data_IF_222964775573
#
_entry.id   IF_222964775573
#
_cell.length_a   1.000
_cell.length_b   1.000
_cell.length_c   1.000
_cell.angle_alpha   90.00
_cell.angle_beta   90.00
_cell.angle_gamma   90.00
#
_symmetry.space_group_name_H-M   'P 1'
#
loop_
_entity.id
_entity.type
_entity.pdbx_description
1 polymer ?
#
# COMPACT_ATOMS: atom_id res chain seq x y z
N UNK A 1 -41.94 18.97 22.46
CA UNK A 1 -41.76 20.22 22.76
C UNK A 1 -40.63 20.16 23.41
N UNK A 2 -39.29 21.05 23.15
CA UNK A 2 -38.44 20.79 23.75
C UNK A 2 -37.98 21.88 24.46
N UNK A 3 -38.30 21.89 25.81
CA UNK A 3 -37.76 22.98 26.39
C UNK A 3 -36.14 23.03 26.75
N UNK A 4 -35.90 24.27 26.71
CA UNK A 4 -34.18 24.73 27.43
C UNK A 4 -33.82 25.63 28.44
N UNK A 5 -33.19 26.01 29.06
CA UNK A 5 -33.17 26.76 30.28
C UNK A 5 -32.47 28.05 29.40
N UNK A 6 -32.93 28.76 29.75
CA UNK A 6 -31.89 30.61 29.18
C UNK A 6 -31.17 30.88 30.52
N UNK A 7 -30.22 30.97 29.89
CA UNK A 7 -28.92 31.43 31.02
C UNK A 7 -29.41 33.02 31.14
N UNK A 8 -29.13 33.60 32.05
CA UNK A 8 -29.04 34.40 32.58
C UNK A 8 -27.64 35.68 32.77
N UNK A 9 -26.86 35.15 31.92
CA UNK A 9 -25.67 35.79 31.58
C UNK A 9 -25.31 36.82 30.40
N UNK A 10 -25.35 38.00 30.23
CA UNK A 10 -24.95 38.89 28.66
C UNK A 10 -23.25 38.63 28.91
N UNK A 11 -22.64 38.51 27.94
CA UNK A 11 -21.43 38.35 27.25
C UNK A 11 -20.44 37.27 26.79
N UNK A 12 -20.56 35.76 27.11
CA UNK A 12 -20.63 34.86 26.55
C UNK A 12 -21.16 34.32 25.69
N UNK A 13 -19.93 34.73 24.35
CA UNK A 13 -20.64 33.43 22.95
C UNK A 13 -20.24 31.62 23.55
N UNK A 14 -21.75 31.65 23.89
CA UNK A 14 -21.63 29.88 24.06
C UNK A 14 -22.30 29.45 22.91
N UNK A 15 -20.99 29.92 21.84
CA UNK A 15 -21.51 28.66 20.45
C UNK A 15 -21.47 27.19 20.56
N UNK A 16 -21.66 26.23 20.86
CA UNK A 16 -21.63 25.13 20.68
C UNK A 16 -21.69 25.02 19.54
N UNK A 17 -20.23 24.59 18.96
CA UNK A 17 -20.01 24.53 17.46
C UNK A 17 -20.05 23.14 16.75
N UNK A 18 -21.31 22.56 17.70
CA UNK A 18 -21.67 21.06 17.66
C UNK A 18 -23.03 20.84 16.64
N UNK A 19 -23.50 22.25 16.44
CA UNK A 19 -25.21 22.63 15.70
C UNK A 19 -25.23 22.81 15.02
N UNK A 20 -24.50 22.96 13.71
CA UNK A 20 -24.73 23.76 12.15
C UNK A 20 -24.05 22.64 11.03
N UNK A 21 -23.49 21.35 11.41
CA UNK A 21 -23.52 20.58 10.25
C UNK A 21 -22.75 18.84 11.01
N UNK A 22 -24.03 18.15 10.33
CA UNK A 22 -23.10 16.65 11.07
C UNK A 22 -22.10 15.73 10.35
N UNK A 23 -20.60 16.63 10.92
CA UNK A 23 -19.60 16.43 10.40
C UNK A 23 -19.25 14.90 10.15
N UNK A 24 -20.13 13.99 11.48
CA UNK A 24 -19.84 12.63 11.42
C UNK A 24 -19.69 12.55 10.19
N UNK A 25 -21.09 12.55 9.41
CA UNK A 25 -21.64 11.95 8.33
C UNK A 25 -20.34 12.17 7.22
N UNK A 26 -19.56 13.27 6.73
CA UNK A 26 -18.55 13.23 6.10
C UNK A 26 -17.37 13.17 6.74
N UNK A 27 -17.30 12.82 7.71
CA UNK A 27 -15.43 11.77 8.00
C UNK A 27 -16.15 10.20 7.60
N UNK A 28 -17.07 10.07 8.00
CA UNK A 28 -17.73 8.85 7.62
C UNK A 28 -17.32 8.31 5.98
N UNK A 29 -17.73 9.46 5.33
CA UNK A 29 -17.99 9.15 3.83
C UNK A 29 -16.00 9.20 3.39
N UNK A 30 -15.44 10.08 4.08
CA UNK A 30 -14.15 10.42 3.96
C UNK A 30 -12.90 9.22 4.44
N UNK A 31 -13.74 8.59 5.59
CA UNK A 31 -12.82 7.27 5.77
C UNK A 31 -13.00 6.37 4.85
N UNK A 32 -14.95 5.49 4.36
CA UNK A 32 -15.12 4.87 3.63
C UNK A 32 -14.55 5.00 1.86
N UNK A 33 -14.34 6.22 1.96
CA UNK A 33 -13.44 6.57 0.42
C UNK A 33 -12.30 6.41 -0.02
N UNK A 34 -10.96 6.73 1.75
CA UNK A 34 -10.24 6.40 1.89
C UNK A 34 -9.95 4.36 1.99
N UNK A 35 -10.68 4.01 2.76
CA UNK A 35 -11.02 2.44 2.55
C UNK A 35 -10.77 1.98 1.30
N UNK A 36 -11.78 2.43 0.44
CA UNK A 36 -11.99 1.57 -1.13
C UNK A 36 -10.36 2.11 -1.37
N UNK A 37 -10.41 3.46 -1.16
CA UNK A 37 -8.59 3.48 -2.00
C UNK A 37 -7.37 2.71 -1.13
N UNK A 38 -7.90 1.75 -0.22
CA UNK A 38 -6.77 0.93 0.05
C UNK A 38 -7.27 -0.32 0.08
N UNK A 39 -8.17 -0.72 -1.12
CA UNK A 39 -8.50 -2.51 -0.96
C UNK A 39 -9.36 -2.84 -0.77
N UNK A 40 -9.97 -2.30 0.67
CA UNK A 40 -10.44 -2.64 1.81
C UNK A 40 -9.61 -3.91 2.31
N UNK A 41 -8.68 -3.67 2.56
CA UNK A 41 -8.10 -4.40 3.56
C UNK A 41 -8.45 -4.21 4.97
N UNK A 42 -8.19 -5.65 5.76
CA UNK A 42 -8.64 -5.22 6.95
C UNK A 42 -7.37 -4.39 7.94
N UNK A 43 -6.43 -4.98 7.59
CA UNK A 43 -5.16 -3.57 7.98
C UNK A 43 -5.70 -2.05 7.61
N UNK A 44 -6.22 -1.88 6.71
CA UNK A 44 -6.38 -0.67 6.19
C UNK A 44 -7.96 -0.14 7.21
N UNK A 45 -8.84 -0.51 7.52
CA UNK A 45 -9.52 -0.48 8.64
C UNK A 45 -8.85 -0.31 9.96
N UNK A 46 -8.03 -1.62 10.59
CA UNK A 46 -7.98 -1.06 11.33
C UNK A 46 -6.83 0.53 11.63
N UNK A 47 -5.99 0.82 10.48
CA UNK A 47 -5.17 2.05 10.56
C UNK A 47 -6.18 3.29 10.72
N UNK A 48 -7.26 2.37 10.01
CA UNK A 48 -8.09 4.42 9.61
C UNK A 48 -9.00 4.39 10.97
N UNK A 49 -9.47 3.18 11.55
CA UNK A 49 -10.21 3.06 12.58
C UNK A 49 -9.57 3.75 13.71
N UNK A 50 -7.99 3.09 13.72
CA UNK A 50 -7.01 3.35 15.12
C UNK A 50 -6.55 5.29 15.29
N UNK A 51 -6.54 5.95 13.85
CA UNK A 51 -6.27 7.16 13.55
C UNK A 51 -7.44 7.99 13.88
N UNK A 52 -8.72 7.43 13.18
CA UNK A 52 -10.13 8.36 13.96
C UNK A 52 -9.92 8.16 15.54
N UNK A 53 -9.85 7.11 16.33
CA UNK A 53 -9.76 6.94 17.54
C UNK A 53 -8.75 7.61 18.19
N UNK A 54 -7.58 7.49 18.25
CA UNK A 54 -6.33 8.41 18.60
C UNK A 54 -6.62 10.06 18.21
N UNK A 55 -6.82 10.27 16.69
CA UNK A 55 -6.74 11.70 16.46
C UNK A 55 -7.87 12.07 15.89
N UNK A 56 -9.09 12.32 16.61
CA UNK A 56 -10.31 12.95 16.24
C UNK A 56 -10.62 13.93 15.65
N UNK A 57 -9.73 15.09 16.19
CA UNK A 57 -9.78 16.56 16.09
C UNK A 57 -9.04 16.95 14.57
N UNK A 58 -7.68 15.80 14.43
CA UNK A 58 -7.27 15.91 13.37
C UNK A 58 -7.77 14.80 12.19
N UNK A 59 -8.53 14.37 11.97
CA UNK A 59 -9.72 12.89 11.33
C UNK A 59 -9.57 13.24 10.02
N UNK A 60 -10.04 14.49 9.60
CA UNK A 60 -10.21 14.50 8.07
C UNK A 60 -8.91 14.97 7.42
N UNK A 61 -7.77 15.68 7.93
CA UNK A 61 -6.56 15.71 7.73
C UNK A 61 -5.77 15.34 7.61
N UNK A 62 -5.73 13.83 8.28
CA UNK A 62 -4.89 12.44 8.48
C UNK A 62 -5.71 11.78 7.43
N UNK A 63 -6.83 11.13 7.02
CA UNK A 63 -7.51 10.91 5.72
C UNK A 63 -7.13 11.64 4.49
N UNK A 64 -7.18 12.69 4.17
CA UNK A 64 -6.61 13.58 3.41
C UNK A 64 -5.27 13.33 2.82
N UNK A 65 -4.30 13.42 4.30
CA UNK A 65 -3.00 13.23 3.94
C UNK A 65 -3.07 11.98 3.52
N UNK A 66 -3.34 10.63 4.28
CA UNK A 66 -3.29 9.23 3.27
C UNK A 66 -3.83 9.08 1.64
N UNK A 67 -5.27 9.37 1.44
CA UNK A 67 -5.30 9.84 0.45
C UNK A 67 -4.21 10.40 -0.74
N UNK A 68 -3.38 11.37 -0.13
CA UNK A 68 -2.63 11.78 -1.10
C UNK A 68 -1.04 10.64 -1.46
N UNK A 69 -1.13 10.22 -0.36
CA UNK A 69 -0.42 9.12 0.00
C UNK A 69 -0.34 7.92 -1.17
N UNK A 70 -1.75 7.43 -1.29
CA UNK A 70 -2.54 6.35 -1.68
C UNK A 70 -2.08 7.01 -3.42
N UNK A 71 -2.47 8.33 -3.86
CA UNK A 71 -2.09 8.63 -5.00
C UNK A 71 -0.45 9.51 -5.63
N UNK A 72 0.53 9.39 -4.80
CA UNK A 72 1.79 9.89 -4.84
C UNK A 72 2.29 8.36 -5.29
N UNK A 73 2.34 7.22 -4.09
CA UNK A 73 3.36 6.42 -4.02
C UNK A 73 2.84 4.92 -4.82
N UNK A 74 3.61 3.93 -5.35
CA UNK A 74 3.47 3.39 -5.89
C UNK A 74 2.91 1.97 -4.88
N UNK A 75 1.41 1.67 -5.60
CA UNK A 75 0.87 0.28 -5.21
C UNK A 75 1.83 -0.59 -3.53
N UNK A 76 2.74 -0.89 -4.18
CA UNK A 76 3.41 -2.26 -3.79
C UNK A 76 4.21 -0.81 -2.14
N UNK A 77 5.13 -0.17 -2.46
CA UNK A 77 5.20 0.62 -1.69
C UNK A 77 4.32 1.35 -0.32
N UNK A 78 2.81 1.50 -1.12
CA UNK A 78 1.91 1.53 0.22
C UNK A 78 1.26 0.55 1.49
N UNK A 79 1.73 -0.46 0.61
CA UNK A 79 1.06 -1.67 0.66
C UNK A 79 2.12 -2.01 2.07
N UNK A 80 3.38 -1.77 1.69
CA UNK A 80 4.75 -2.68 2.68
C UNK A 80 4.46 -1.39 4.12
N UNK A 81 4.11 -0.64 3.77
CA UNK A 81 3.67 0.71 4.74
C UNK A 81 2.89 0.36 5.46
N UNK A 82 2.07 -0.20 5.11
CA UNK A 82 0.67 -0.34 6.04
C UNK A 82 0.63 -1.49 6.80
N UNK A 83 1.67 -2.37 6.00
CA UNK A 83 1.68 -3.53 7.34
C UNK A 83 2.89 -3.18 8.26
N UNK A 84 3.61 -2.73 7.81
CA UNK A 84 4.55 -1.68 8.85
C UNK A 84 4.24 -0.80 9.72
N UNK A 85 3.41 -0.12 9.86
CA UNK A 85 2.91 0.79 10.09
C UNK A 85 1.71 -0.11 11.40
N UNK A 86 1.13 -1.12 10.72
CA UNK A 86 0.20 -1.52 11.40
C UNK A 86 1.11 -2.85 12.60
N UNK A 87 2.49 -3.45 12.48
CA UNK A 87 2.92 -4.28 12.89
C UNK A 87 3.61 -3.35 13.88
N UNK A 88 4.09 -2.04 13.95
CA UNK A 88 4.72 -1.02 14.83
C UNK A 88 3.24 -0.28 15.36
N UNK A 89 2.25 -0.24 15.78
CA UNK A 89 0.91 0.23 16.00
C UNK A 89 1.51 1.99 15.61
N UNK A 90 1.76 2.28 14.69
CA UNK A 90 2.16 3.32 14.09
C UNK A 90 0.67 4.26 13.24
N UNK A 91 0.10 4.90 14.22
CA UNK A 91 -1.38 5.70 13.76
C UNK A 91 -1.19 6.76 13.61
N UNK A 92 -0.79 6.92 12.44
CA UNK A 92 -0.19 8.50 11.91
C UNK A 92 -0.61 8.51 10.36
N UNK A 93 -1.00 9.40 9.48
CA UNK A 93 -1.15 9.45 8.23
C UNK A 93 0.67 9.78 8.11
N UNK A 94 0.97 11.03 9.14
CA UNK A 94 2.77 11.48 8.80
C UNK A 94 3.72 10.22 8.27
N UNK A 95 3.50 9.18 9.59
CA UNK A 95 4.36 8.11 9.85
C UNK A 95 4.22 7.09 8.55
N UNK A 96 2.84 7.06 8.37
CA UNK A 96 2.42 6.08 7.00
C UNK A 96 2.98 6.73 5.58
N UNK A 97 3.16 8.11 5.34
CA UNK A 97 3.50 8.70 4.48
C UNK A 97 4.92 8.55 4.30
N UNK A 98 5.67 8.74 5.46
CA UNK A 98 7.15 8.47 5.53
C UNK A 98 7.62 7.05 5.74
N UNK A 99 6.88 6.04 5.76
CA UNK A 99 7.04 4.53 5.77
C UNK A 99 6.69 4.50 4.29
N UNK A 100 5.84 5.08 3.11
CA UNK A 100 5.78 4.74 2.05
C UNK A 100 6.83 5.42 0.73
N UNK A 101 7.15 6.51 1.68
CA UNK A 101 8.72 7.27 0.87
C UNK A 101 9.57 6.35 1.01
N UNK A 102 9.52 5.29 2.12
CA UNK A 102 10.82 4.78 1.91
C UNK A 102 10.77 3.62 1.74
N UNK A 103 9.80 2.67 1.57
CA UNK A 103 9.51 1.25 0.86
C UNK A 103 9.56 1.81 -0.91
N UNK A 104 9.36 2.88 -1.18
CA UNK A 104 8.55 3.16 -2.62
C UNK A 104 10.66 3.98 -3.24
N UNK A 105 11.65 3.83 -2.30
CA UNK A 105 13.17 4.21 -2.22
C UNK A 105 13.54 2.98 -2.25
N UNK A 106 13.20 2.28 -1.77
CA UNK A 106 13.88 0.51 -1.62
C UNK A 106 13.08 0.03 -2.95
N UNK A 107 12.50 -0.39 -3.25
CA UNK A 107 11.76 -1.31 -4.52
C UNK A 107 12.41 -0.49 -5.56
N UNK A 108 12.68 1.23 -5.97
CA UNK A 108 13.33 1.70 -6.84
C UNK A 108 14.77 1.02 -6.58
N UNK A 109 15.57 1.16 -5.62
CA UNK A 109 16.84 1.01 -5.87
C UNK A 109 17.16 -0.71 -6.12
N UNK A 110 16.35 -1.50 -5.59
CA UNK A 110 15.82 -3.31 -6.44
C UNK A 110 15.65 -2.97 -7.24
N UNK A 111 15.43 -2.61 -8.22
CA UNK A 111 14.52 -2.56 -9.61
C UNK A 111 15.71 -2.19 -10.03
N UNK A 112 16.69 -0.78 -9.69
CA UNK A 112 17.99 -0.10 -10.67
C UNK A 112 19.42 -1.54 -10.33
N UNK A 113 19.08 -2.08 -9.11
CA UNK A 113 20.09 -3.60 -8.94
C UNK A 113 19.83 -4.56 -9.85
N UNK A 114 18.79 -4.98 -10.37
CA UNK A 114 18.40 -6.16 -10.91
C UNK A 114 18.97 -5.93 -12.58
N UNK A 115 18.70 -4.09 -13.06
CA UNK A 115 19.39 -3.87 -14.38
C UNK A 115 20.21 -3.89 -14.39
N UNK A 116 21.33 -4.14 -13.19
CA UNK A 116 22.78 -3.46 -13.75
C UNK A 116 22.99 -5.07 -13.20
N UNK A 117 22.84 -5.94 -12.66
CA UNK A 117 22.75 -7.40 -12.70
C UNK A 117 21.57 -8.56 -13.39
N UNK A 118 21.74 -8.63 -14.27
CA UNK A 118 20.39 -9.75 -14.78
C UNK A 118 20.92 -10.93 -14.17
N UNK A 119 20.29 -11.13 -13.72
CA UNK A 119 20.48 -13.04 -13.07
C UNK A 119 19.92 -13.79 -13.94
N UNK A 120 19.53 -13.37 -15.31
CA UNK A 120 19.42 -14.18 -16.42
C UNK A 120 20.20 -13.93 -17.55
N UNK A 121 21.50 -14.83 -17.97
CA UNK A 121 22.11 -14.77 -19.06
C UNK A 121 21.07 -15.01 -20.12
N UNK A 122 20.79 -14.56 -21.19
CA UNK A 122 20.17 -15.01 -22.55
C UNK A 122 21.34 -15.95 -23.05
N UNK A 123 21.64 -17.24 -22.79
CA UNK A 123 22.20 -18.31 -23.51
C UNK A 123 21.94 -18.16 -24.69
N UNK A 124 23.41 -18.27 -25.39
CA UNK A 124 23.28 -17.96 -26.81
C UNK A 124 22.35 -19.07 -27.31
N UNK A 125 21.11 -18.73 -28.87
CA UNK A 125 20.58 -19.32 -29.11
C UNK A 125 21.84 -20.37 -29.87
N UNK A 126 22.12 -21.81 -29.18
CA UNK A 126 22.80 -22.17 -30.20
C UNK A 126 22.03 -23.56 -31.13
N UNK A 127 22.25 -23.17 -32.01
CA UNK A 127 21.69 -23.91 -33.04
C UNK A 127 22.64 -25.22 -33.42
N UNK A 128 21.89 -26.40 -32.36
CA UNK A 128 22.35 -27.93 -32.36
C UNK A 128 22.29 -28.83 -33.91
N UNK A 129 23.58 -28.66 -34.31
CA UNK A 129 23.41 -29.87 -35.23
C UNK A 129 22.96 -31.19 -35.06
N UNK A 130 21.17 -31.66 -35.80
CA UNK A 130 20.77 -32.83 -35.38
C UNK A 130 21.45 -33.75 -36.28
N UNK A 131 22.22 -34.37 -35.86
CA UNK A 131 22.74 -35.52 -36.73
C UNK A 131 21.82 -36.90 -37.03
N UNK A 132 21.57 -37.32 -38.16
CA UNK A 132 20.58 -38.24 -38.36
C UNK A 132 20.81 -39.51 -37.31
N UNK A 133 20.09 -40.29 -37.32
CA UNK A 133 19.98 -41.71 -36.64
C UNK A 133 20.83 -42.34 -37.02
N UNK A 134 21.07 -42.50 -38.52
CA UNK A 134 21.45 -43.82 -39.10
C UNK A 134 22.69 -43.72 -38.95
N UNK A 135 23.49 -42.57 -38.38
CA UNK A 135 24.82 -42.87 -38.05
C UNK A 135 25.22 -42.97 -36.60
N UNK A 136 24.48 -43.33 -35.70
CA UNK A 136 24.33 -44.28 -34.47
C UNK A 136 24.59 -45.74 -34.99
N UNK A 137 23.20 -46.02 -35.87
CA UNK A 137 23.06 -47.23 -36.22
C UNK A 137 24.25 -47.92 -37.02
N UNK A 138 25.40 -47.11 -37.22
CA UNK A 138 26.35 -47.63 -37.60
C UNK A 138 27.32 -48.17 -36.38
N UNK A 139 27.66 -47.41 -35.54
CA UNK A 139 28.31 -47.64 -34.26
C UNK A 139 27.80 -48.60 -33.22
N UNK A 140 26.34 -49.12 -33.46
CA UNK A 140 25.83 -50.09 -32.70
C UNK A 140 25.91 -51.53 -33.70
N UNK A 141 26.80 -51.34 -34.54
CA UNK A 141 26.58 -52.59 -35.30
C UNK A 141 28.19 -53.19 -35.68
N UNK A 142 29.39 -52.19 -35.05
CA UNK A 142 30.45 -52.59 -34.94
C UNK A 142 31.28 -53.28 -33.69
N UNK A 143 30.95 -54.65 -33.69
CA UNK A 143 31.39 -55.31 -32.42
C UNK A 143 30.85 -57.18 -32.82
N UNK A 144 31.69 -57.19 -34.24
CA UNK A 144 32.13 -58.61 -34.83
C UNK A 144 33.39 -58.87 -34.53
N UNK A 145 34.29 -59.18 -33.33
CA UNK A 145 35.48 -59.69 -33.41
C UNK A 145 35.70 -61.30 -34.14
N UNK A 146 36.20 -61.02 -34.86
CA UNK A 146 37.39 -62.51 -35.21
C UNK A 146 37.53 -63.68 -34.31
#
# INVERSE_FOLDING_TARGET
MAEYPVSKEKGRLIRNNNCVRDYSNFLDKMQTKTFRGMEESEEAELLLAQIRRLKPRYARDQFQLIQGVLKEYDKRAWQKALSYCITNSLYSAVEFRDAARYFQGTIEQEIERLEQEPKVVILPQVTTQKRSLSEYAVLAKGGETE
#
